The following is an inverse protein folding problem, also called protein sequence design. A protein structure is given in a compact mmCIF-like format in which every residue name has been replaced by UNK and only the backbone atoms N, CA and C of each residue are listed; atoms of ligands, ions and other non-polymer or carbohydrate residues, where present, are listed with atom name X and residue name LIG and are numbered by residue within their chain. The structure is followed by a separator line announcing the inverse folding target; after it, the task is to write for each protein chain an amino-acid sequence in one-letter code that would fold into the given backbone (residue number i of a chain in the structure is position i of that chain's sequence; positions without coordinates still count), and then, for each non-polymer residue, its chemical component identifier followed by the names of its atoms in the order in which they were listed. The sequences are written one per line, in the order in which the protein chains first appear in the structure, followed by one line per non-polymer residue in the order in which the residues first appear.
data_IF_573983759544
#
_entry.id   IF_573983759544
#
_cell.length_a   1.000
_cell.length_b   1.000
_cell.length_c   1.000
_cell.angle_alpha   90.00
_cell.angle_beta   90.00
_cell.angle_gamma   90.00
#
_symmetry.space_group_name_H-M   'P 1'
#
loop_
_entity.id
_entity.type
_entity.pdbx_description
1 polymer ?
#
# COMPACT_ATOMS: atom_id res chain seq x y z
N UNK A 1 -27.25 7.74 -15.42
CA UNK A 1 -26.07 7.41 -14.60
C UNK A 1 -25.88 6.12 -13.83
N UNK A 2 -25.75 5.82 -14.75
CA UNK A 2 -25.41 3.74 -14.79
C UNK A 2 -24.71 3.39 -13.39
N UNK A 3 -25.80 3.13 -12.21
CA UNK A 3 -24.57 2.58 -11.01
C UNK A 3 -24.10 1.24 -11.82
N UNK A 4 -22.82 0.46 -10.66
CA UNK A 4 -21.72 -0.47 -11.25
C UNK A 4 -22.79 -1.74 -10.85
N UNK A 5 -23.82 -1.88 -11.15
CA UNK A 5 -24.62 -3.24 -10.90
C UNK A 5 -24.45 -4.29 -11.76
N UNK A 6 -23.85 -3.58 -12.98
CA UNK A 6 -23.98 -4.95 -14.21
C UNK A 6 -22.82 -5.28 -14.78
N UNK A 7 -21.68 -5.43 -14.01
CA UNK A 7 -20.81 -6.98 -14.74
C UNK A 7 -20.22 -7.60 -13.18
N UNK A 8 -21.30 -8.63 -13.04
CA UNK A 8 -20.49 -9.41 -12.18
C UNK A 8 -19.10 -10.20 -12.31
N UNK A 9 -18.79 -10.39 -13.51
CA UNK A 9 -17.41 -10.56 -13.77
C UNK A 9 -16.26 -9.26 -13.11
N UNK A 10 -16.88 -8.38 -12.71
CA UNK A 10 -15.92 -7.28 -12.61
C UNK A 10 -16.29 -7.23 -10.64
N UNK A 11 -17.10 -7.54 -10.14
CA UNK A 11 -17.48 -7.89 -8.84
C UNK A 11 -16.16 -8.75 -9.00
N UNK A 12 -16.37 -9.92 -9.36
CA UNK A 12 -15.47 -11.43 -8.45
C UNK A 12 -14.18 -10.84 -8.86
N UNK A 13 -13.46 -10.43 -9.76
CA UNK A 13 -12.44 -9.88 -10.07
C UNK A 13 -11.79 -8.87 -8.86
N UNK A 14 -13.05 -7.98 -8.49
CA UNK A 14 -12.11 -7.19 -7.71
C UNK A 14 -12.47 -8.05 -5.82
N UNK A 15 -12.91 -9.09 -5.69
CA UNK A 15 -13.02 -9.52 -4.79
C UNK A 15 -11.94 -10.54 -4.31
N UNK A 16 -11.45 -11.02 -5.81
CA UNK A 16 -10.10 -11.86 -5.86
C UNK A 16 -8.83 -10.98 -5.18
N UNK A 17 -8.95 -9.60 -6.04
CA UNK A 17 -7.80 -8.80 -6.04
C UNK A 17 -7.94 -8.69 -4.33
N UNK A 18 -8.72 -8.61 -3.37
CA UNK A 18 -9.07 -7.99 -2.51
C UNK A 18 -8.36 -8.99 -1.23
N UNK A 19 -8.82 -10.73 -1.80
CA UNK A 19 -8.74 -11.64 -1.08
C UNK A 19 -6.99 -11.79 -0.99
N UNK A 20 -6.34 -11.46 -2.37
CA UNK A 20 -4.99 -12.05 -2.79
C UNK A 20 -4.12 -10.87 -1.83
N UNK A 21 -4.80 -9.46 -2.10
CA UNK A 21 -3.83 -8.32 -1.47
C UNK A 21 -3.91 -8.62 0.01
N UNK A 22 -4.72 -9.03 0.34
CA UNK A 22 -5.11 -9.47 2.27
C UNK A 22 -4.45 -10.51 2.48
N UNK A 23 -4.29 -11.31 1.91
CA UNK A 23 -3.36 -12.63 2.15
C UNK A 23 -1.37 -12.02 1.64
N UNK A 24 -1.49 -11.90 0.99
CA UNK A 24 -0.22 -11.37 0.99
C UNK A 24 0.04 -10.43 2.25
N UNK A 25 -0.78 -9.18 2.60
CA UNK A 25 0.28 -8.25 3.79
C UNK A 25 -0.28 -9.46 5.01
N UNK A 26 -1.23 -10.08 5.07
CA UNK A 26 -1.14 -10.47 6.45
C UNK A 26 0.16 -11.84 6.38
N UNK A 27 0.94 -12.18 5.57
CA UNK A 27 2.09 -12.90 5.49
C UNK A 27 3.30 -11.95 5.47
N UNK A 28 3.44 -10.96 5.76
CA UNK A 28 4.52 -9.76 5.86
C UNK A 28 4.64 -9.33 7.16
N UNK A 29 5.77 -9.30 7.66
CA UNK A 29 6.07 -8.99 8.84
C UNK A 29 7.45 -8.66 9.26
N UNK A 30 7.76 -7.09 8.74
CA UNK A 30 9.27 -6.96 8.90
C UNK A 30 8.63 -5.40 9.45
N UNK A 31 9.83 -4.77 10.31
CA UNK A 31 10.16 -3.22 10.53
C UNK A 31 9.85 -2.04 9.89
N UNK A 32 10.35 -2.37 8.49
CA UNK A 32 10.26 -1.46 7.30
C UNK A 32 9.11 -1.90 5.94
N UNK A 33 8.18 -2.67 6.70
CA UNK A 33 7.16 -2.78 5.74
C UNK A 33 5.53 -2.60 6.87
N UNK A 34 4.76 -1.65 6.27
CA UNK A 34 3.64 -1.77 6.70
C UNK A 34 2.92 -2.82 7.16
N UNK A 35 2.78 -3.12 8.61
CA UNK A 35 1.69 -4.08 8.92
C UNK A 35 0.20 -4.32 9.20
N UNK A 36 -0.68 -5.21 8.18
CA UNK A 36 -2.26 -5.16 8.37
C UNK A 36 -2.41 -5.61 9.84
N UNK A 37 -3.14 -4.83 10.42
CA UNK A 37 -4.33 -4.83 11.54
C UNK A 37 -5.31 -5.77 11.48
N UNK A 38 -6.13 -5.35 10.42
CA UNK A 38 -7.44 -5.89 10.08
C UNK A 38 -7.59 -5.89 8.82
N UNK A 39 -8.87 -6.32 8.13
CA UNK A 39 -9.45 -6.54 7.04
C UNK A 39 -11.07 -7.01 6.65
N UNK A 40 -11.98 -6.02 6.34
CA UNK A 40 -12.91 -5.96 6.08
C UNK A 40 -13.67 -6.35 4.84
N UNK A 41 -14.53 -7.17 4.52
CA UNK A 41 -15.00 -8.25 3.56
C UNK A 41 -16.66 -8.09 3.38
N UNK A 42 -17.40 -6.95 3.55
CA UNK A 42 -18.79 -6.57 3.60
C UNK A 42 -19.52 -5.70 2.01
N UNK A 43 -19.71 -6.81 1.31
CA UNK A 43 -20.19 -5.89 -0.15
C UNK A 43 -21.08 -4.85 0.15
N UNK A 44 -21.49 -3.93 0.05
CA UNK A 44 -20.56 -3.53 -1.50
C UNK A 44 -19.15 -2.56 -0.47
N UNK A 45 -18.49 -3.20 0.35
CA UNK A 45 -17.37 -1.94 0.49
C UNK A 45 -16.29 -3.14 1.02
N UNK A 46 -15.35 -2.64 0.76
CA UNK A 46 -14.08 -3.63 1.30
C UNK A 46 -13.11 -2.51 1.74
N UNK A 47 -12.42 -3.13 2.90
CA UNK A 47 -11.41 -1.92 3.70
C UNK A 47 -9.96 -2.74 4.21
N UNK A 48 -9.22 -2.36 4.36
CA UNK A 48 -7.67 -2.70 4.65
C UNK A 48 -7.66 -2.06 5.31
N UNK A 49 -6.97 -2.37 6.81
CA UNK A 49 -6.83 -1.50 8.22
C UNK A 49 -5.31 -2.23 8.38
N UNK A 50 -4.56 -0.65 8.15
CA UNK A 50 -2.91 -1.39 8.98
C UNK A 50 -2.61 -0.16 9.97
N UNK A 51 -1.52 -0.50 10.22
CA UNK A 51 -0.84 0.12 11.28
C UNK A 51 -1.08 1.84 10.68
N UNK A 52 -1.19 3.03 11.43
CA UNK A 52 -1.12 4.40 11.14
C UNK A 52 0.41 5.22 11.42
N UNK A 53 0.23 5.59 10.20
CA UNK A 53 1.52 6.13 9.54
C UNK A 53 1.34 7.97 9.94
N UNK A 54 1.87 8.26 10.75
CA UNK A 54 1.77 9.37 11.84
C UNK A 54 2.05 10.71 10.94
N UNK A 55 3.46 10.49 9.92
CA UNK A 55 4.61 11.24 9.75
C UNK A 55 4.02 11.48 7.78
N UNK A 56 2.53 10.24 7.63
CA UNK A 56 2.53 10.62 6.23
C UNK A 56 3.22 9.58 5.12
N UNK A 57 2.78 10.01 3.73
CA UNK A 57 4.06 9.83 2.95
C UNK A 57 5.46 10.84 2.51
N UNK A 58 6.00 9.71 2.62
CA UNK A 58 7.41 10.35 2.03
C UNK A 58 7.19 11.37 1.16
N UNK A 59 6.74 11.13 -0.05
CA UNK A 59 6.25 12.14 -1.14
C UNK A 59 5.65 13.71 -0.72
N UNK A 60 5.17 13.70 0.55
CA UNK A 60 4.25 14.86 1.11
C UNK A 60 5.28 15.36 2.07
N UNK A 61 6.17 14.64 2.66
CA UNK A 61 7.38 14.81 3.23
C UNK A 61 8.61 15.69 2.50
N UNK A 62 8.57 14.75 1.33
CA UNK A 62 10.00 15.68 0.70
C UNK A 62 9.44 17.12 -0.01
N UNK A 63 8.22 16.88 -0.60
CA UNK A 63 7.18 18.42 -1.01
C UNK A 63 7.30 19.31 0.17
N UNK A 64 7.39 19.44 0.73
CA UNK A 64 7.13 20.35 2.23
C UNK A 64 8.64 20.85 2.57
N UNK A 65 10.08 19.91 2.12
CA UNK A 65 11.15 19.95 2.76
C UNK A 65 12.15 21.22 1.47
N UNK A 66 11.05 21.36 0.14
CA UNK A 66 11.45 22.38 -0.76
C UNK A 66 11.61 23.89 -0.14
N UNK A 67 12.47 24.59 -0.77
CA UNK A 67 13.63 23.90 -1.55
C UNK A 67 14.94 23.94 -0.53
N UNK A 68 15.08 23.41 0.76
CA UNK A 68 15.64 22.66 1.27
C UNK A 68 15.89 21.38 1.42
N UNK A 69 17.40 21.17 0.94
CA UNK A 69 17.71 19.69 1.52
C UNK A 69 17.49 18.81 2.17
N UNK A 70 17.40 17.67 2.27
CA UNK A 70 17.40 16.54 2.97
C UNK A 70 18.38 16.80 4.02
N UNK A 71 19.20 16.37 5.14
CA UNK A 71 20.18 15.99 5.82
C UNK A 71 20.72 14.57 4.59
N UNK A 72 22.30 14.49 4.82
CA UNK A 72 22.45 13.55 3.82
C UNK A 72 22.42 11.66 4.50
N UNK A 73 22.40 12.38 6.09
CA UNK A 73 22.84 11.45 7.18
C UNK A 73 21.29 10.77 7.09
N UNK A 74 20.23 11.52 7.01
CA UNK A 74 18.50 10.97 6.99
C UNK A 74 18.57 10.57 5.69
N UNK A 75 18.61 10.67 4.65
CA UNK A 75 18.55 10.27 3.19
C UNK A 75 18.72 8.88 3.11
N UNK A 76 19.98 9.02 3.80
CA UNK A 76 20.97 7.12 4.09
C UNK A 76 20.16 6.33 4.76
N UNK A 77 19.70 7.03 5.65
CA UNK A 77 18.65 6.12 6.59
C UNK A 77 17.84 5.69 6.19
N UNK A 78 16.63 7.01 5.35
CA UNK A 78 15.44 5.98 4.54
C UNK A 78 15.93 5.05 3.57
N UNK A 79 16.71 5.46 2.77
CA UNK A 79 17.52 4.51 1.75
C UNK A 79 17.50 3.11 2.04
N UNK A 80 18.78 3.23 3.25
CA UNK A 80 18.83 1.61 3.89
C UNK A 80 17.22 1.25 4.69
N UNK A 81 16.68 1.95 4.97
CA UNK A 81 15.44 1.46 5.72
C UNK A 81 14.53 0.73 4.43
N UNK A 82 14.58 1.09 3.51
CA UNK A 82 13.91 1.10 1.94
C UNK A 82 14.38 -0.12 1.54
N UNK A 83 15.76 -0.45 1.11
CA UNK A 83 16.30 -1.00 0.44
C UNK A 83 16.06 -2.47 1.51
N UNK A 84 16.21 -2.09 2.97
CA UNK A 84 15.52 -3.87 3.94
C UNK A 84 14.17 -3.97 3.76
N UNK A 85 13.19 -3.58 3.96
CA UNK A 85 11.58 -3.85 3.47
C UNK A 85 12.07 -4.69 1.97
N UNK A 86 12.70 -3.85 0.79
CA UNK A 86 11.83 -4.06 -0.19
C UNK A 86 13.26 -5.75 -0.59
N UNK A 87 14.31 -6.04 0.20
CA UNK A 87 15.14 -7.37 0.48
C UNK A 87 14.37 -8.30 0.70
N UNK A 88 13.66 -8.37 2.12
CA UNK A 88 12.48 -9.08 3.04
C UNK A 88 11.83 -9.51 1.68
N UNK A 89 10.62 -8.03 0.73
CA UNK A 89 10.03 -8.12 0.25
C UNK A 89 10.13 -9.17 -1.08
N UNK A 90 11.66 -9.12 -1.68
CA UNK A 90 12.18 -10.04 -2.43
C UNK A 90 12.01 -11.64 -2.29
N UNK A 91 12.43 -11.65 -1.01
CA UNK A 91 12.48 -12.60 -0.30
C UNK A 91 11.42 -13.66 -0.08
N UNK A 92 9.99 -13.27 -0.52
CA UNK A 92 8.93 -13.29 0.30
C UNK A 92 8.33 -14.09 -1.32
N UNK A 93 9.12 -13.84 -2.37
CA UNK A 93 8.93 -14.67 -4.16
C UNK A 93 7.31 -13.57 -3.99
N UNK A 94 6.71 -12.69 -3.76
CA UNK A 94 5.60 -11.86 -3.76
C UNK A 94 5.25 -10.68 -4.43
N UNK A 95 6.17 -9.77 -4.39
CA UNK A 95 6.30 -8.29 -4.34
C UNK A 95 6.05 -7.20 -5.46
N UNK A 96 6.69 -8.35 -6.85
CA UNK A 96 6.65 -7.67 -8.10
C UNK A 96 5.46 -7.07 -8.53
N UNK A 97 4.23 -8.15 -8.28
CA UNK A 97 2.78 -8.03 -9.06
C UNK A 97 2.32 -6.15 -8.13
N UNK A 98 2.34 -6.00 -6.79
CA UNK A 98 1.96 -5.35 -6.01
C UNK A 98 2.45 -3.52 -6.79
N UNK A 99 3.45 -3.50 -6.96
CA UNK A 99 3.93 -2.46 -7.43
C UNK A 99 3.69 -1.85 -8.94
N UNK A 100 3.14 -2.59 -9.54
CA UNK A 100 2.59 -2.03 -10.64
C UNK A 100 1.32 -1.53 -10.65
N UNK A 101 0.36 -1.80 -9.82
CA UNK A 101 -0.79 -1.80 -10.01
C UNK A 101 -1.72 -1.23 -9.17
N UNK A 102 -0.68 -0.63 -8.35
CA UNK A 102 -1.22 0.66 -6.94
C UNK A 102 -1.22 1.81 -7.34
N UNK A 103 -0.97 2.37 -8.70
CA UNK A 103 -0.32 3.59 -9.32
C UNK A 103 -1.81 4.35 -9.55
N UNK A 104 -2.57 3.40 -9.04
CA UNK A 104 -4.52 4.35 -10.10
C UNK A 104 -5.33 3.31 -8.98
N UNK A 105 -5.72 3.96 -7.65
CA UNK A 105 -7.49 3.59 -6.78
C UNK A 105 -7.09 4.49 -5.67
N UNK A 106 -5.61 4.62 -4.76
CA UNK A 106 -5.92 5.27 -3.57
C UNK A 106 -6.26 6.77 -3.46
N UNK A 107 -6.69 7.26 -4.24
CA UNK A 107 -6.92 8.55 -4.69
C UNK A 107 -8.35 9.20 -4.06
N UNK A 108 -9.16 8.13 -4.90
CA UNK A 108 -10.72 7.91 -4.67
C UNK A 108 -11.21 7.93 -3.46
N UNK A 109 -10.87 7.47 -2.01
CA UNK A 109 -11.60 7.06 -1.41
C UNK A 109 -11.41 7.95 -0.05
N UNK A 110 -10.91 9.10 -0.58
CA UNK A 110 -11.43 10.30 0.46
C UNK A 110 -12.07 12.00 -0.07
N UNK A 111 -12.91 11.37 -1.02
CA UNK A 111 -13.56 12.78 -1.57
C UNK A 111 -15.22 12.40 -1.98
#
# INVERSE_FOLDING_TARGET
MSQPEEDPALAAALEQQFTSEVALLFRLHHPNIITLVAACKKPPVFCIITEYMACGSLRKYLHNYEPHSLPHSLVLKLALDIARGMSYLHSQESFIVILSRKTSLSEKIYR
#
